data_IF_330274133916
#
_entry.id   IF_330274133916
#
_cell.length_a   1.000
_cell.length_b   1.000
_cell.length_c   1.000
_cell.angle_alpha   90.00
_cell.angle_beta   90.00
_cell.angle_gamma   90.00
#
_symmetry.space_group_name_H-M   'P 1'
#
loop_
_entity.id
_entity.type
_entity.pdbx_description
1 polymer ?
#
# COMPACT_ATOMS: atom_id res chain seq x y z
N UNK A 1 40.41 23.09 -15.25
CA UNK A 1 39.60 22.58 -15.67
C UNK A 1 39.35 21.20 -15.75
N UNK A 2 37.80 21.35 -14.62
CA UNK A 2 37.23 19.95 -14.51
C UNK A 2 35.78 20.16 -14.70
N UNK A 3 35.44 18.80 -15.08
CA UNK A 3 33.77 18.44 -14.86
C UNK A 3 33.50 17.76 -16.22
N UNK A 4 33.79 17.13 -16.98
CA UNK A 4 33.37 16.73 -18.49
C UNK A 4 33.20 15.38 -18.39
N UNK A 5 33.08 14.37 -17.58
CA UNK A 5 32.82 13.08 -17.80
C UNK A 5 31.74 12.97 -17.00
N UNK A 6 31.74 13.85 -15.73
CA UNK A 6 30.44 13.27 -14.89
C UNK A 6 29.02 13.86 -14.64
N UNK A 7 29.32 14.89 -15.55
CA UNK A 7 28.32 15.68 -15.92
C UNK A 7 27.70 15.47 -16.96
N UNK A 8 28.21 14.36 -18.54
CA UNK A 8 27.81 13.52 -19.05
C UNK A 8 27.35 12.46 -18.70
N UNK A 9 27.48 12.05 -17.80
CA UNK A 9 26.79 10.87 -17.44
C UNK A 9 25.53 10.79 -16.20
N UNK A 10 25.19 12.40 -15.87
CA UNK A 10 24.78 12.73 -15.19
C UNK A 10 23.20 13.32 -15.52
N UNK A 11 23.57 14.11 -17.32
CA UNK A 11 23.04 14.31 -18.26
C UNK A 11 22.43 13.15 -18.85
N UNK A 12 23.04 12.10 -19.36
CA UNK A 12 22.52 10.67 -19.98
C UNK A 12 21.26 9.86 -19.63
N UNK A 13 21.35 10.11 -17.93
CA UNK A 13 20.11 10.12 -17.26
C UNK A 13 18.85 10.90 -17.73
N UNK A 14 18.68 11.92 -18.32
CA UNK A 14 17.82 12.85 -18.23
C UNK A 14 17.07 12.12 -19.93
N UNK A 15 17.80 11.37 -20.89
CA UNK A 15 17.27 11.21 -22.25
C UNK A 15 16.73 9.99 -22.72
N UNK A 16 16.17 9.14 -21.62
CA UNK A 16 15.73 7.88 -21.97
C UNK A 16 14.05 8.33 -21.32
N UNK A 17 13.54 8.65 -22.83
CA UNK A 17 12.10 8.44 -22.74
C UNK A 17 11.25 9.46 -23.84
N UNK A 18 11.96 8.87 -25.06
CA UNK A 18 11.28 10.18 -26.43
C UNK A 18 11.68 9.05 -27.32
N UNK A 19 11.06 8.11 -27.66
CA UNK A 19 10.61 7.37 -28.97
C UNK A 19 9.31 7.43 -29.15
N UNK A 20 8.97 8.07 -30.61
CA UNK A 20 7.36 8.37 -30.57
C UNK A 20 6.87 7.45 -31.62
N UNK A 21 6.42 6.74 -31.04
CA UNK A 21 5.28 5.44 -31.71
C UNK A 21 4.34 5.89 -33.35
N UNK A 22 5.05 6.03 -34.43
CA UNK A 22 4.13 5.89 -35.33
C UNK A 22 3.14 5.55 -35.62
N UNK A 23 1.81 5.67 -35.57
CA UNK A 23 0.60 5.08 -35.55
C UNK A 23 0.21 5.61 -36.88
N UNK A 24 -0.03 4.48 -38.06
CA UNK A 24 -0.63 4.83 -38.93
C UNK A 24 -2.09 5.45 -38.72
N UNK A 25 -2.76 6.06 -39.42
CA UNK A 25 -4.01 6.36 -39.59
C UNK A 25 -5.08 5.26 -40.04
N UNK A 26 -5.79 4.78 -39.30
CA UNK A 26 -6.83 3.74 -39.94
C UNK A 26 -8.06 4.74 -39.95
N UNK A 27 -9.34 4.05 -41.25
CA UNK A 27 -10.62 4.80 -41.94
C UNK A 27 -11.40 4.83 -40.53
N UNK A 28 -12.61 5.94 -41.07
CA UNK A 28 -13.41 6.32 -40.11
C UNK A 28 -14.15 5.44 -40.25
N UNK A 29 -15.00 4.65 -39.43
CA UNK A 29 -16.51 4.14 -39.14
C UNK A 29 -17.06 4.98 -38.32
N UNK A 30 -18.33 5.72 -38.54
CA UNK A 30 -19.14 6.80 -37.78
C UNK A 30 -19.83 5.72 -36.58
N UNK A 31 -19.54 5.56 -35.34
CA UNK A 31 -20.07 5.19 -34.16
C UNK A 31 -20.46 6.76 -33.35
N UNK A 32 -21.91 6.08 -33.76
CA UNK A 32 -22.62 7.64 -32.55
C UNK A 32 -22.04 7.41 -30.89
N UNK A 33 -21.44 8.16 -30.83
CA UNK A 33 -20.82 8.89 -29.28
C UNK A 33 -22.12 8.89 -28.39
N UNK A 34 -22.00 8.06 -27.42
CA UNK A 34 -23.00 7.94 -26.15
C UNK A 34 -22.62 9.68 -25.66
N UNK A 35 -23.77 10.29 -25.26
CA UNK A 35 -23.42 12.20 -24.67
C UNK A 35 -22.52 11.57 -23.16
N UNK A 36 -21.68 11.87 -23.09
CA UNK A 36 -20.93 12.12 -21.80
C UNK A 36 -21.35 13.33 -21.24
N UNK A 37 -21.92 12.88 -20.38
CA UNK A 37 -22.21 14.40 -19.47
C UNK A 37 -20.91 15.02 -19.53
N UNK A 38 -20.27 15.94 -19.94
CA UNK A 38 -19.21 16.66 -19.38
C UNK A 38 -19.24 17.64 -18.50
N UNK A 39 -18.71 16.96 -17.36
CA UNK A 39 -18.92 17.49 -15.87
C UNK A 39 -18.64 19.07 -15.41
N UNK A 40 -19.06 19.56 -14.70
CA UNK A 40 -18.84 20.92 -14.13
C UNK A 40 -17.40 21.46 -14.15
N UNK A 41 -16.50 20.85 -14.54
CA UNK A 41 -15.07 21.21 -14.72
C UNK A 41 -14.55 21.67 -15.91
N UNK A 42 -15.29 21.56 -17.09
CA UNK A 42 -15.13 21.95 -18.41
C UNK A 42 -14.27 22.91 -18.93
N UNK A 43 -14.07 24.35 -17.80
CA UNK A 43 -13.35 25.19 -18.31
C UNK A 43 -12.07 25.19 -17.35
N UNK A 44 -11.86 24.36 -16.05
CA UNK A 44 -10.26 24.01 -15.49
C UNK A 44 -9.16 24.00 -16.53
N UNK A 45 -9.44 23.50 -17.81
CA UNK A 45 -8.24 24.14 -18.42
C UNK A 45 -8.20 25.23 -19.22
N UNK A 46 -9.03 26.03 -19.00
CA UNK A 46 -9.32 28.31 -19.39
C UNK A 46 -8.40 28.39 -18.60
N UNK A 47 -8.34 28.21 -17.26
CA UNK A 47 -7.96 29.54 -16.09
C UNK A 47 -6.39 28.98 -16.18
N UNK A 48 -5.69 30.80 -15.90
CA UNK A 48 -4.66 30.86 -16.16
C UNK A 48 -3.60 29.86 -15.14
N UNK A 49 -2.04 29.92 -15.63
CA UNK A 49 -1.74 28.46 -15.23
C UNK A 49 -1.03 29.12 -13.55
N UNK A 50 -1.15 30.27 -13.27
CA UNK A 50 -0.87 30.76 -11.81
C UNK A 50 -2.18 30.04 -10.42
N UNK A 51 -3.41 30.13 -11.06
CA UNK A 51 -4.59 29.77 -10.46
C UNK A 51 -4.58 28.22 -10.69
N UNK A 52 -4.45 27.69 -11.46
CA UNK A 52 -4.53 26.06 -11.84
C UNK A 52 -2.96 25.48 -10.86
N UNK A 53 -1.82 25.98 -10.68
CA UNK A 53 -0.78 25.99 -9.73
C UNK A 53 -1.13 25.70 -8.53
N UNK A 54 -2.05 27.34 -8.03
CA UNK A 54 -3.08 27.47 -6.92
C UNK A 54 -3.36 26.34 -5.97
N UNK A 55 -4.00 25.88 -7.10
CA UNK A 55 -5.42 24.78 -6.79
C UNK A 55 -4.30 23.27 -6.47
N UNK A 56 -3.40 23.26 -7.68
CA UNK A 56 -2.54 22.23 -7.63
C UNK A 56 -2.19 22.09 -6.68
N UNK A 57 -1.12 22.62 -5.97
CA UNK A 57 -0.45 22.84 -4.96
C UNK A 57 -0.85 22.18 -3.61
N UNK A 58 -2.05 21.72 -3.48
CA UNK A 58 -2.63 21.00 -2.71
C UNK A 58 -3.20 19.62 -2.66
N UNK A 59 -2.76 18.92 -4.47
CA UNK A 59 -2.76 17.66 -4.74
C UNK A 59 -1.76 17.15 -3.67
N UNK A 60 -1.35 15.51 -4.01
CA UNK A 60 -0.57 14.82 -3.33
C UNK A 60 0.00 14.24 -4.81
N UNK A 61 1.39 13.85 -4.92
CA UNK A 61 2.33 13.60 -6.09
C UNK A 61 1.51 12.70 -6.92
N UNK A 62 0.86 11.64 -6.20
CA UNK A 62 -0.01 10.46 -7.00
C UNK A 62 -0.76 11.21 -8.24
N UNK A 63 -1.55 12.44 -7.30
CA UNK A 63 -2.76 13.30 -7.92
C UNK A 63 -2.27 14.04 -9.43
N UNK A 64 -0.96 14.61 -8.87
CA UNK A 64 -0.46 15.04 -10.35
C UNK A 64 0.06 14.21 -11.24
N UNK A 65 0.73 13.10 -11.07
CA UNK A 65 0.82 12.45 -11.72
C UNK A 65 0.26 11.60 -12.66
N UNK A 66 -1.46 11.61 -11.85
CA UNK A 66 -2.95 11.33 -13.03
C UNK A 66 -3.15 12.40 -13.93
N UNK A 67 -2.77 13.60 -13.35
CA UNK A 67 -3.32 14.89 -13.95
C UNK A 67 -2.35 14.73 -15.10
N UNK A 68 -1.14 14.61 -14.99
CA UNK A 68 0.13 14.92 -16.15
C UNK A 68 -0.34 13.48 -17.08
N UNK A 69 -1.01 12.35 -16.93
CA UNK A 69 -1.27 11.47 -18.06
C UNK A 69 -3.01 11.80 -18.87
N UNK A 70 -3.61 12.67 -17.66
CA UNK A 70 -5.20 12.60 -18.36
C UNK A 70 -5.09 13.52 -19.62
N UNK A 71 -4.34 14.66 -20.04
CA UNK A 71 -4.04 15.37 -21.05
C UNK A 71 -2.84 15.60 -21.60
N UNK A 72 -2.36 16.14 -22.97
CA UNK A 72 -1.31 16.40 -23.76
C UNK A 72 -0.53 17.80 -22.98
N UNK A 73 -1.39 18.42 -22.48
CA UNK A 73 -1.17 19.60 -22.13
C UNK A 73 -0.64 19.82 -20.93
N UNK A 74 -1.51 18.80 -19.80
CA UNK A 74 -0.80 18.92 -18.53
C UNK A 74 0.48 18.11 -18.35
N UNK A 75 0.84 16.79 -19.48
CA UNK A 75 1.32 16.26 -19.56
C UNK A 75 3.08 17.40 -19.59
N UNK A 76 3.28 17.94 -20.98
CA UNK A 76 4.21 18.92 -21.39
C UNK A 76 4.25 20.16 -20.27
N UNK A 77 3.15 20.53 -19.56
CA UNK A 77 3.42 21.56 -18.46
C UNK A 77 4.03 21.02 -17.60
N UNK A 78 3.84 19.56 -16.25
CA UNK A 78 4.04 19.26 -15.53
C UNK A 78 5.24 18.38 -15.60
N UNK A 79 5.58 18.12 -16.72
CA UNK A 79 6.71 17.21 -16.88
C UNK A 79 8.01 17.84 -17.33
N UNK A 80 7.78 19.33 -17.67
CA UNK A 80 9.00 20.10 -17.72
C UNK A 80 10.09 20.58 -16.41
N UNK A 81 11.07 20.92 -17.12
CA UNK A 81 12.01 21.21 -15.63
C UNK A 81 11.49 22.57 -14.90
N UNK A 82 10.68 23.67 -15.74
CA UNK A 82 10.19 24.73 -14.68
C UNK A 82 9.37 24.61 -13.78
N UNK A 83 8.52 23.13 -13.92
CA UNK A 83 7.59 22.77 -12.84
C UNK A 83 8.04 21.84 -11.83
N UNK A 84 9.59 21.81 -11.72
CA UNK A 84 10.13 21.53 -10.77
C UNK A 84 9.61 21.83 -9.24
N UNK A 85 9.88 23.17 -8.66
CA UNK A 85 9.41 23.61 -7.47
C UNK A 85 8.07 23.43 -7.38
N UNK A 86 6.52 23.32 -8.08
CA UNK A 86 5.67 22.77 -7.77
C UNK A 86 5.60 21.35 -7.34
N UNK A 87 6.39 20.62 -8.21
CA UNK A 87 6.34 18.87 -7.48
C UNK A 87 7.33 19.10 -6.24
N UNK A 88 8.48 19.82 -6.25
CA UNK A 88 8.62 20.13 -4.59
C UNK A 88 7.71 20.24 -3.55
N UNK A 89 6.53 21.06 -3.76
CA UNK A 89 5.95 21.60 -2.94
C UNK A 89 4.62 20.26 -2.92
N UNK A 90 4.22 19.56 -3.53
CA UNK A 90 2.97 18.44 -3.55
C UNK A 90 3.84 17.47 -2.87
N UNK A 91 5.17 17.45 -3.11
CA UNK A 91 5.61 16.29 -2.60
C UNK A 91 5.79 16.70 -0.65
N UNK A 92 5.81 17.67 -0.40
CA UNK A 92 5.87 17.73 1.23
C UNK A 92 4.28 17.54 1.80
N UNK A 93 3.15 17.51 0.84
CA UNK A 93 1.48 17.54 1.29
C UNK A 93 1.96 15.56 2.18
N UNK A 94 2.75 15.27 1.73
CA UNK A 94 3.24 13.45 1.96
C UNK A 94 4.05 13.74 2.76
N UNK A 95 3.22 13.38 4.54
CA UNK A 95 4.22 13.41 5.81
C UNK A 95 4.89 12.34 5.54
N UNK A 96 6.54 12.75 6.47
CA UNK A 96 7.30 12.00 6.88
C UNK A 96 8.08 11.05 4.91
N UNK A 97 7.63 11.72 4.03
CA UNK A 97 8.22 11.09 2.55
C UNK A 97 9.77 11.49 2.96
N UNK A 98 10.42 11.14 2.21
CA UNK A 98 12.22 11.08 1.93
C UNK A 98 11.94 12.94 1.28
N UNK A 99 13.22 13.53 0.72
CA UNK A 99 13.27 14.28 0.34
C UNK A 99 13.99 13.06 -1.31
N UNK A 100 13.72 13.85 -2.03
CA UNK A 100 13.99 13.72 -3.64
C UNK A 100 15.57 13.23 -3.75
N UNK A 101 16.15 12.67 -4.33
CA UNK A 101 17.50 12.07 -4.48
C UNK A 101 18.28 13.24 -5.60
N UNK A 102 19.67 13.54 -5.48
CA UNK A 102 20.05 14.49 -6.87
C UNK A 102 20.12 13.27 -7.83
N UNK A 103 19.47 12.52 -7.76
CA UNK A 103 19.86 10.93 -9.37
C UNK A 103 18.88 10.88 -9.51
N UNK A 104 17.60 11.27 -8.85
CA UNK A 104 16.27 11.12 -9.37
C UNK A 104 15.60 12.51 -9.71
N UNK A 105 14.94 12.32 -10.61
CA UNK A 105 13.72 13.50 -10.94
C UNK A 105 12.36 13.41 -10.11
N UNK A 106 11.76 14.36 -9.85
CA UNK A 106 10.73 14.52 -8.64
C UNK A 106 9.50 13.43 -9.40
N UNK A 107 8.95 13.64 -10.89
CA UNK A 107 8.16 12.67 -11.48
C UNK A 107 8.82 11.27 -11.20
N UNK A 108 9.80 11.47 -11.47
CA UNK A 108 10.63 9.80 -11.29
C UNK A 108 10.51 8.93 -9.99
N UNK A 109 10.43 10.12 -8.76
CA UNK A 109 10.62 9.66 -7.80
C UNK A 109 9.17 9.58 -7.38
N UNK A 110 7.99 10.41 -7.45
CA UNK A 110 6.46 10.22 -7.30
C UNK A 110 6.12 9.03 -7.62
N UNK A 111 6.43 8.39 -9.33
CA UNK A 111 5.97 7.37 -9.94
C UNK A 111 6.48 5.77 -9.05
N UNK A 112 7.92 6.13 -8.87
CA UNK A 112 8.35 5.49 -8.06
C UNK A 112 7.59 4.48 -6.81
N UNK A 113 7.65 5.78 -6.00
CA UNK A 113 6.60 5.65 -4.58
C UNK A 113 5.03 5.50 -4.75
N UNK A 114 4.67 6.21 -5.69
CA UNK A 114 3.16 5.86 -5.70
C UNK A 114 2.23 4.84 -6.63
N UNK A 115 3.04 4.89 -8.01
CA UNK A 115 2.59 3.84 -8.85
C UNK A 115 3.14 2.13 -8.62
N UNK A 116 1.86 2.16 -9.28
CA UNK A 116 2.27 0.01 -9.57
C UNK A 116 2.61 -0.27 -10.34
N UNK A 117 3.08 0.17 -11.55
CA UNK A 117 3.25 -0.55 -12.13
C UNK A 117 4.84 -0.57 -12.45
N UNK A 118 5.09 -1.99 -13.09
CA UNK A 118 6.55 -2.23 -13.26
C UNK A 118 6.97 -1.57 -14.79
N UNK A 119 8.17 -1.17 -14.24
CA UNK A 119 8.86 0.09 -15.37
C UNK A 119 9.31 -0.54 -16.29
N UNK A 120 9.59 -1.80 -16.69
CA UNK A 120 10.01 -2.38 -17.78
C UNK A 120 8.36 -2.94 -18.68
N UNK A 121 7.63 -3.91 -17.95
CA UNK A 121 6.43 -3.91 -18.70
C UNK A 121 5.17 -3.27 -18.25
N UNK A 122 4.91 -2.44 -17.80
CA UNK A 122 3.97 -1.76 -17.24
C UNK A 122 3.01 -2.32 -16.26
N UNK A 123 2.60 -3.65 -15.98
CA UNK A 123 2.35 -4.77 -15.56
C UNK A 123 2.48 -4.21 -13.90
N UNK A 124 1.61 -4.92 -13.35
CA UNK A 124 1.58 -4.77 -11.81
C UNK A 124 2.65 -5.10 -11.17
N UNK A 125 3.70 -3.76 -10.48
CA UNK A 125 4.67 -4.39 -9.91
C UNK A 125 4.14 -4.13 -8.04
N UNK A 126 4.01 -4.33 -7.18
CA UNK A 126 3.48 -4.16 -5.68
C UNK A 126 4.51 -3.58 -5.19
N UNK A 127 6.52 -4.29 -5.30
CA UNK A 127 7.30 -4.06 -4.41
C UNK A 127 7.94 -2.64 -5.07
N UNK A 128 8.66 -1.94 -3.87
CA UNK A 128 9.38 -0.68 -4.61
C UNK A 128 10.93 -1.81 -3.93
N UNK A 129 12.03 -1.53 -5.18
CA UNK A 129 13.16 -2.05 -5.00
C UNK A 129 14.14 -0.91 -5.27
N UNK A 130 14.13 -0.15 -3.56
CA UNK A 130 14.82 1.12 -3.61
C UNK A 130 16.16 1.56 -3.81
N UNK A 131 16.60 0.64 -3.80
CA UNK A 131 18.04 0.64 -4.31
C UNK A 131 18.72 0.73 -5.63
N UNK A 132 17.66 -0.12 -6.56
CA UNK A 132 17.36 0.03 -7.72
C UNK A 132 16.58 1.37 -8.14
N UNK A 133 15.94 1.81 -7.48
CA UNK A 133 14.97 3.30 -8.28
C UNK A 133 13.86 2.58 -8.75
N UNK A 134 13.08 1.47 -8.66
CA UNK A 134 12.78 0.81 -9.48
C UNK A 134 11.36 0.17 -9.08
N UNK A 135 10.73 -0.74 -9.92
CA UNK A 135 9.85 -1.45 -9.38
C UNK A 135 9.53 -2.35 -10.70
N UNK A 136 10.09 -3.97 -10.25
CA UNK A 136 9.55 -5.05 -10.83
C UNK A 136 8.48 -5.99 -10.99
N UNK A 137 8.12 -6.10 -11.60
CA UNK A 137 6.79 -7.71 -11.56
C UNK A 137 8.05 -9.14 -11.77
N UNK A 138 7.32 -10.08 -10.48
CA UNK A 138 8.43 -11.12 -10.70
C UNK A 138 8.77 -11.61 -11.77
N UNK A 139 8.22 -11.49 -13.05
CA UNK A 139 8.71 -12.14 -14.07
C UNK A 139 9.64 -10.89 -14.64
N UNK A 140 10.04 -9.82 -14.73
CA UNK A 140 10.69 -8.69 -15.10
C UNK A 140 11.98 -8.88 -13.93
N UNK A 141 12.19 -9.10 -12.55
CA UNK A 141 13.39 -8.36 -11.91
C UNK A 141 14.20 -9.88 -12.35
N UNK A 142 13.45 -11.08 -12.76
CA UNK A 142 15.13 -11.82 -13.35
C UNK A 142 15.79 -12.01 -14.48
N UNK A 143 14.88 -10.82 -15.34
CA UNK A 143 15.16 -10.94 -16.65
C UNK A 143 16.20 -9.09 -16.71
N UNK A 144 15.92 -8.60 -15.34
CA UNK A 144 16.56 -7.58 -15.19
C UNK A 144 17.69 -7.28 -13.84
N UNK A 145 17.92 -8.49 -13.30
CA UNK A 145 19.12 -7.92 -12.14
C UNK A 145 19.43 -9.97 -12.48
N UNK A 146 21.12 -9.82 -12.18
CA UNK A 146 21.70 -11.27 -11.68
C UNK A 146 22.43 -11.67 -10.46
N UNK A 147 22.38 -12.87 -10.32
CA UNK A 147 22.23 -13.09 -9.11
C UNK A 147 23.74 -12.98 -8.30
N UNK A 148 24.05 -12.68 -7.70
CA UNK A 148 25.47 -12.69 -7.04
C UNK A 148 26.34 -13.79 -6.98
N UNK A 149 26.07 -14.76 -7.34
CA UNK A 149 26.73 -16.37 -7.67
C UNK A 149 27.15 -15.91 -8.72
N UNK A 150 26.10 -15.62 -9.43
CA UNK A 150 26.54 -15.12 -11.45
C UNK A 150 26.96 -14.49 -11.66
N UNK A 151 27.63 -13.49 -11.06
CA UNK A 151 28.17 -12.12 -11.59
C UNK A 151 29.62 -12.24 -11.69
N UNK A 152 29.69 -11.61 -13.02
CA UNK A 152 31.34 -11.58 -13.29
C UNK A 152 31.40 -10.44 -13.54
N UNK A 153 32.85 -9.62 -13.30
CA UNK A 153 33.41 -8.68 -12.74
C UNK A 153 35.16 -8.40 -13.03
N UNK A 154 35.14 -7.59 -14.02
CA UNK A 154 36.69 -7.48 -14.28
C UNK A 154 37.52 -7.77 -12.91
N UNK A 155 38.91 -8.04 -13.13
CA UNK A 155 39.81 -8.75 -11.78
C UNK A 155 39.63 -7.21 -11.64
N UNK A 156 40.23 -7.34 -9.89
CA UNK A 156 39.99 -6.65 -8.90
C UNK A 156 39.11 -5.56 -8.41
N UNK A 157 38.00 -5.77 -9.09
CA UNK A 157 36.43 -5.25 -8.94
C UNK A 157 35.81 -6.37 -7.77
N UNK A 158 35.51 -5.39 -6.65
CA UNK A 158 34.44 -5.87 -5.26
C UNK A 158 33.30 -5.36 -5.14
N UNK A 159 32.17 -6.41 -5.88
CA UNK A 159 31.14 -6.10 -5.88
C UNK A 159 30.14 -5.31 -4.97
N UNK A 160 30.30 -5.88 -3.52
CA UNK A 160 29.82 -5.37 -2.51
C UNK A 160 30.11 -3.88 -2.10
N UNK A 161 31.31 -3.30 -2.45
CA UNK A 161 32.08 -1.91 -2.78
C UNK A 161 31.50 -1.05 -3.67
N UNK A 162 31.01 -2.06 -4.57
CA UNK A 162 30.50 -1.02 -5.84
C UNK A 162 28.94 -0.91 -6.26
N UNK A 163 28.41 -2.00 -5.68
CA UNK A 163 26.67 -2.46 -5.97
C UNK A 163 25.97 -2.49 -4.80
N UNK A 164 24.61 -1.85 -5.18
CA UNK A 164 23.44 -2.64 -3.80
C UNK A 164 23.20 -3.90 -4.13
N UNK A 165 23.35 -5.41 -3.56
CA UNK A 165 22.88 -6.28 -3.95
C UNK A 165 22.10 -6.85 -2.79
N UNK A 166 20.98 -6.81 -3.01
CA UNK A 166 19.49 -7.02 -2.51
C UNK A 166 18.79 -8.48 -3.09
N UNK A 167 17.60 -8.64 -1.88
CA UNK A 167 16.52 -9.66 -2.52
C UNK A 167 15.49 -8.32 -2.78
N UNK A 168 15.25 -8.86 -4.49
CA UNK A 168 14.95 -7.99 -5.22
C UNK A 168 13.20 -8.59 -5.50
N UNK A 169 12.68 -9.77 -5.07
CA UNK A 169 11.12 -9.67 -5.09
C UNK A 169 10.96 -10.60 -3.99
N UNK A 170 9.65 -10.61 -3.81
CA UNK A 170 9.34 -11.34 -2.12
C UNK A 170 9.35 -12.68 -2.49
N UNK A 171 9.17 -13.58 -3.81
CA UNK A 171 9.24 -14.87 -3.89
C UNK A 171 11.04 -15.24 -3.95
N UNK A 172 11.78 -14.52 -4.00
CA UNK A 172 13.35 -14.60 -3.89
C UNK A 172 13.91 -14.99 -2.14
N UNK A 173 14.58 -16.02 -2.35
CA UNK A 173 14.45 -16.48 -0.49
C UNK A 173 15.78 -15.39 -0.44
N UNK A 174 15.84 -15.63 1.04
CA UNK A 174 16.89 -14.79 1.67
C UNK A 174 18.35 -14.48 1.20
N UNK A 175 18.56 -15.86 0.35
CA UNK A 175 20.28 -15.86 -0.84
C UNK A 175 20.02 -15.81 -1.48
N UNK A 176 18.78 -15.43 -2.33
CA UNK A 176 18.81 -15.10 -3.85
C UNK A 176 18.95 -13.83 -3.71
N UNK A 177 20.21 -12.81 -3.49
CA UNK A 177 20.47 -11.96 -3.86
C UNK A 177 20.89 -11.24 -4.82
N UNK A 178 21.02 -10.27 -5.88
CA UNK A 178 20.72 -10.05 -7.31
C UNK A 178 21.76 -8.73 -6.96
N UNK A 179 22.32 -8.09 -8.30
CA UNK A 179 22.49 -7.00 -8.78
C UNK A 179 21.46 -6.39 -9.60
N UNK A 180 21.53 -5.20 -9.96
CA UNK A 180 20.69 -4.36 -10.84
C UNK A 180 21.57 -4.61 -12.66
N UNK A 181 21.23 -5.41 -13.44
CA UNK A 181 21.60 -5.55 -14.37
C UNK A 181 21.77 -4.02 -15.32
N UNK A 182 20.57 -2.62 -15.50
CA UNK A 182 21.44 -1.90 -15.99
C UNK A 182 21.70 -0.97 -14.84
N UNK A 183 22.33 -0.76 -13.72
CA UNK A 183 23.27 -0.26 -13.37
C UNK A 183 24.68 -0.79 -12.99
N UNK A 184 24.99 -2.09 -13.14
CA UNK A 184 25.91 -2.88 -13.93
C UNK A 184 26.61 -2.51 -15.13
N UNK A 185 25.71 -2.40 -16.07
CA UNK A 185 26.01 -2.38 -17.49
C UNK A 185 26.68 -1.42 -17.86
N UNK A 186 25.55 -0.04 -17.53
CA UNK A 186 26.08 1.13 -16.97
C UNK A 186 27.53 1.59 -16.51
N UNK A 187 27.76 1.01 -15.63
CA UNK A 187 29.34 1.28 -14.79
C UNK A 187 30.43 0.05 -15.71
N UNK A 188 30.09 -0.85 -15.99
CA UNK A 188 30.97 -1.48 -16.76
C UNK A 188 31.34 -0.95 -18.55
N UNK A 189 30.19 -0.24 -18.73
CA UNK A 189 30.58 0.57 -19.89
C UNK A 189 31.62 1.59 -19.65
N UNK A 190 31.04 2.66 -18.53
CA UNK A 190 31.96 3.64 -18.53
C UNK A 190 33.68 2.92 -17.79
N UNK A 191 33.62 1.50 -17.12
CA UNK A 191 35.06 0.92 -16.65
C UNK A 191 35.99 0.68 -18.10
N UNK A 192 35.18 0.26 -19.30
CA UNK A 192 35.62 0.12 -20.22
C UNK A 192 35.91 1.29 -21.35
N UNK A 193 35.76 2.29 -21.23
CA UNK A 193 35.96 3.59 -21.61
C UNK A 193 37.19 4.27 -20.77
N UNK A 194 37.43 4.11 -19.52
CA UNK A 194 38.13 4.57 -18.79
C UNK A 194 39.84 4.27 -18.78
N UNK A 195 40.33 5.22 -19.09
CA UNK A 195 42.00 5.00 -18.85
C UNK A 195 42.49 4.34 -17.63
N UNK A 196 43.21 3.28 -17.25
CA UNK A 196 43.68 3.08 -15.52
C UNK A 196 44.54 4.39 -15.12
N UNK A 197 44.89 5.24 -15.13
CA UNK A 197 45.30 6.38 -14.53
C UNK A 197 44.48 6.71 -13.70
N UNK A 198 42.97 6.70 -14.20
CA UNK A 198 41.55 7.28 -13.71
C UNK A 198 40.75 6.31 -13.23
N UNK A 199 40.90 5.14 -12.94
CA UNK A 199 39.80 4.35 -12.57
C UNK A 199 39.86 3.72 -11.04
N UNK A 200 40.89 4.68 -10.29
CA UNK A 200 40.15 4.62 -8.36
C UNK A 200 39.42 5.95 -8.54
N UNK A 201 39.63 6.44 -9.47
CA UNK A 201 38.29 7.56 -8.95
C UNK A 201 37.31 7.57 -9.29
N UNK A 202 37.06 6.52 -10.45
CA UNK A 202 35.58 6.05 -10.83
C UNK A 202 35.25 4.93 -9.94
N UNK A 203 36.18 4.34 -9.09
CA UNK A 203 35.91 3.36 -7.97
C UNK A 203 35.58 4.12 -6.95
N UNK A 204 36.00 5.37 -6.34
CA UNK A 204 35.31 6.37 -4.91
C UNK A 204 33.89 6.78 -5.13
N UNK A 205 34.00 7.19 -6.60
CA UNK A 205 32.80 7.90 -7.02
C UNK A 205 31.39 6.42 -6.88
N UNK A 206 31.93 5.36 -7.76
CA UNK A 206 30.86 4.19 -7.66
C UNK A 206 30.56 3.87 -5.90
N UNK A 207 31.54 3.67 -5.28
CA UNK A 207 31.22 3.20 -4.05
C UNK A 207 30.53 5.01 -3.15
N UNK A 208 30.83 5.69 -3.43
CA UNK A 208 29.96 7.04 -3.05
C UNK A 208 28.28 6.90 -3.24
N UNK A 209 28.51 6.47 -4.66
CA UNK A 209 26.98 6.41 -4.90
C UNK A 209 26.23 5.30 -4.61
N UNK A 210 27.00 4.09 -4.29
CA UNK A 210 26.27 3.01 -3.62
C UNK A 210 25.82 3.55 -2.31
N UNK A 211 26.32 4.25 -1.45
CA UNK A 211 26.41 4.58 -0.08
C UNK A 211 25.05 5.47 0.19
N UNK A 212 25.41 6.20 -0.70
CA UNK A 212 23.81 7.44 -1.08
C UNK A 212 22.40 6.92 -1.68
N UNK A 213 22.60 5.64 -2.18
CA UNK A 213 21.46 4.46 -2.70
C UNK A 213 21.31 3.74 -1.56
N UNK A 214 22.03 3.26 -0.68
CA UNK A 214 21.19 2.78 0.31
C UNK A 214 20.93 3.63 1.56
N UNK A 215 21.62 4.52 1.75
CA UNK A 215 20.89 5.74 2.38
C UNK A 215 19.16 5.91 2.40
N UNK A 216 19.49 6.25 0.96
CA UNK A 216 17.98 6.71 0.53
C UNK A 216 17.24 5.52 0.34
N UNK A 217 18.14 4.40 0.11
CA UNK A 217 16.50 3.05 0.25
C UNK A 217 16.44 3.10 2.05
N UNK A 218 17.04 2.94 2.71
CA UNK A 218 16.72 3.13 4.28
C UNK A 218 15.83 3.88 4.40
N UNK A 219 15.98 5.37 4.35
CA UNK A 219 14.84 6.05 4.40
C UNK A 219 13.51 5.73 3.85
N UNK A 220 13.50 4.97 2.53
CA UNK A 220 12.24 4.87 1.64
C UNK A 220 11.60 3.85 2.34
N UNK A 221 12.77 2.95 3.18
CA UNK A 221 11.55 1.79 4.15
C UNK A 221 11.39 2.31 4.68
N UNK A 222 11.90 3.38 5.64
CA UNK A 222 11.47 3.17 6.85
C UNK A 222 9.86 3.95 6.93
N UNK A 223 10.00 5.41 5.60
CA UNK A 223 9.16 5.84 5.39
C UNK A 223 7.88 4.42 5.41
N UNK A 224 7.94 3.33 4.28
CA UNK A 224 7.00 2.92 3.96
C UNK A 224 6.50 2.05 4.91
N UNK A 225 7.04 1.94 6.05
CA UNK A 225 6.82 1.34 7.03
C UNK A 225 5.80 1.98 7.86
N UNK A 226 6.17 3.60 8.26
CA UNK A 226 5.52 4.11 8.96
C UNK A 226 4.07 4.44 8.04
N UNK A 227 3.89 4.86 6.58
CA UNK A 227 2.68 5.15 5.78
C UNK A 227 2.03 4.17 6.56
N UNK A 228 2.57 2.46 5.81
CA UNK A 228 1.47 1.80 6.38
C UNK A 228 0.94 1.73 7.57
N UNK A 229 1.92 2.09 8.82
CA UNK A 229 1.51 2.26 9.71
C UNK A 229 0.07 3.33 10.20
N UNK A 230 0.24 4.51 9.18
CA UNK A 230 -0.18 5.72 9.30
C UNK A 230 -1.51 5.38 8.71
N UNK A 231 -1.81 4.65 7.34
CA UNK A 231 -2.90 3.72 6.83
C UNK A 231 -3.82 2.81 7.26
N UNK A 232 -3.40 2.30 8.33
CA UNK A 232 -3.69 1.31 9.16
C UNK A 232 -4.22 2.25 10.18
N UNK A 233 -3.60 3.24 10.95
CA UNK A 233 -4.18 3.79 12.10
C UNK A 233 -5.72 4.65 11.97
N UNK A 234 -5.58 5.32 10.34
CA UNK A 234 -6.58 6.24 9.73
C UNK A 234 -7.88 5.54 9.76
N UNK A 235 -7.48 3.99 8.78
CA UNK A 235 -8.71 2.95 8.86
C UNK A 235 -9.49 3.25 10.13
N UNK A 236 -8.81 2.36 11.19
CA UNK A 236 -9.58 2.48 12.73
C UNK A 236 -10.18 3.13 13.20
N UNK A 237 -9.41 4.89 12.91
CA UNK A 237 -9.85 6.03 13.56
C UNK A 237 -11.72 6.40 12.39
N UNK A 238 -10.91 6.08 11.38
CA UNK A 238 -12.63 6.24 10.32
C UNK A 238 -13.45 5.10 10.65
N UNK A 239 -13.33 3.67 10.51
CA UNK A 239 -13.98 3.28 11.70
C UNK A 239 -14.64 3.52 12.47
N UNK A 240 -14.29 3.65 13.67
CA UNK A 240 -14.82 4.03 15.08
C UNK A 240 -15.45 5.18 15.08
N UNK A 241 -14.87 6.18 14.08
CA UNK A 241 -15.59 7.70 13.86
C UNK A 241 -17.54 7.15 13.34
N UNK A 242 -17.44 6.50 12.56
CA UNK A 242 -18.55 5.71 11.78
C UNK A 242 -19.19 5.10 12.49
N UNK A 243 -18.57 3.78 13.32
CA UNK A 243 -19.45 3.16 14.31
C UNK A 243 -19.99 4.00 14.84
N UNK A 244 -19.46 5.16 15.89
CA UNK A 244 -20.10 6.31 16.58
C UNK A 244 -21.25 6.69 16.34
N UNK A 245 -20.93 7.29 14.73
CA UNK A 245 -22.18 7.74 14.28
C UNK A 245 -23.48 6.80 14.26
N UNK A 246 -23.36 5.68 13.83
CA UNK A 246 -24.40 4.34 13.35
C UNK A 246 -24.86 4.37 14.63
N UNK A 247 -24.22 3.77 15.97
CA UNK A 247 -24.98 3.70 17.23
C UNK A 247 -25.91 5.10 17.88
N UNK A 248 -25.12 6.57 17.83
CA UNK A 248 -25.81 7.69 17.83
C UNK A 248 -27.28 7.19 17.21
N UNK A 249 -27.33 6.68 15.97
CA UNK A 249 -28.44 7.43 15.10
C UNK A 249 -29.28 5.94 15.40
N UNK A 250 -28.78 4.90 15.50
CA UNK A 250 -29.85 3.64 16.22
C UNK A 250 -30.43 4.04 17.61
N UNK A 251 -29.94 4.62 18.73
CA UNK A 251 -30.47 5.14 19.74
C UNK A 251 -31.60 6.07 19.63
N UNK A 252 -31.12 7.33 18.33
CA UNK A 252 -32.38 7.62 18.23
C UNK A 252 -33.13 7.33 18.04
N UNK A 253 -33.43 6.01 17.35
CA UNK A 253 -34.46 5.20 16.95
C UNK A 253 -35.35 4.14 17.94
N UNK A 254 -34.56 3.82 18.76
CA UNK A 254 -34.93 3.66 20.69
C UNK A 254 -34.22 2.23 20.75
N UNK A 255 -33.28 2.11 20.08
CA UNK A 255 -31.93 0.87 20.12
C UNK A 255 -31.53 1.23 21.92
N UNK A 256 -31.76 1.90 22.36
CA UNK A 256 -30.33 2.00 23.40
C UNK A 256 -30.10 1.08 24.67
N UNK A 257 -31.02 0.51 24.73
CA UNK A 257 -31.07 -1.14 25.89
C UNK A 257 -30.01 -2.13 25.36
N UNK A 258 -30.43 -2.31 24.10
CA UNK A 258 -29.65 -3.62 23.16
C UNK A 258 -28.15 -2.92 22.62
N UNK A 259 -27.87 -1.48 22.29
CA UNK A 259 -26.66 -0.92 22.05
C UNK A 259 -25.90 -0.81 23.74
N UNK A 260 -26.38 -0.29 24.99
CA UNK A 260 -25.73 -0.73 26.11
C UNK A 260 -24.99 -1.84 26.46
N UNK A 261 -26.08 -2.58 26.70
CA UNK A 261 -25.57 -4.56 26.62
C UNK A 261 -24.30 -4.70 25.66
N UNK A 262 -24.44 -4.34 24.63
CA UNK A 262 -23.38 -4.61 23.71
C UNK A 262 -22.01 -3.92 23.56
N UNK A 263 -22.31 -2.26 24.44
CA UNK A 263 -21.32 -1.24 24.60
C UNK A 263 -20.07 -1.82 24.65
N UNK A 264 -19.76 -2.87 26.00
CA UNK A 264 -18.32 -3.69 26.21
C UNK A 264 -17.68 -4.30 25.04
N UNK A 265 -18.79 -4.94 24.27
CA UNK A 265 -18.40 -5.88 23.10
C UNK A 265 -17.46 -5.25 22.18
N UNK A 266 -17.65 -3.93 22.06
CA UNK A 266 -16.83 -2.68 20.67
C UNK A 266 -18.16 -3.15 19.94
N UNK A 267 -19.56 -3.28 20.41
CA UNK A 267 -20.50 -3.08 19.21
C UNK A 267 -20.63 -4.38 18.35
N UNK A 268 -19.93 -5.58 18.16
CA UNK A 268 -19.53 -6.23 17.39
C UNK A 268 -20.05 -6.74 16.60
N UNK A 269 -21.78 -7.09 15.92
CA UNK A 269 -21.99 -6.86 15.72
C UNK A 269 -22.38 -6.16 14.92
N UNK A 270 -22.62 -4.84 14.93
CA UNK A 270 -22.45 -3.30 13.76
C UNK A 270 -21.21 -3.21 13.45
N UNK A 271 -20.11 -3.34 14.26
CA UNK A 271 -18.61 -3.27 13.94
C UNK A 271 -18.39 -4.04 12.60
N UNK A 272 -18.68 -5.09 12.66
CA UNK A 272 -18.04 -6.39 11.72
C UNK A 272 -19.00 -5.66 10.63
N UNK A 273 -19.75 -4.99 10.17
CA UNK A 273 -20.66 -4.60 8.83
C UNK A 273 -19.87 -3.79 7.71
N UNK A 274 -19.91 -4.33 6.77
CA UNK A 274 -19.22 -3.83 5.47
C UNK A 274 -19.43 -2.31 5.14
N UNK A 275 -20.34 -1.70 5.85
CA UNK A 275 -20.45 -0.20 5.62
C UNK A 275 -19.88 0.31 6.76
N UNK A 276 -19.57 -0.43 7.90
CA UNK A 276 -18.81 0.96 8.75
C UNK A 276 -17.43 0.67 8.14
N UNK A 277 -16.96 -0.22 7.67
CA UNK A 277 -15.56 -0.30 7.38
C UNK A 277 -15.22 0.31 6.21
N UNK A 278 -15.61 0.59 5.25
CA UNK A 278 -15.37 1.53 4.12
C UNK A 278 -14.85 2.67 4.58
N UNK A 279 -13.63 3.38 4.02
CA UNK A 279 -13.43 4.48 4.11
C UNK A 279 -13.44 5.54 3.28
N UNK A 280 -14.80 6.20 3.68
CA UNK A 280 -15.70 7.24 3.09
C UNK A 280 -16.00 8.45 3.88
N UNK A 281 -16.35 9.84 3.32
CA UNK A 281 -17.70 10.61 4.12
C UNK A 281 -19.02 10.24 4.49
N UNK A 282 -19.52 9.95 5.65
CA UNK A 282 -20.58 10.00 6.11
C UNK A 282 -21.50 10.88 5.59
N UNK A 283 -22.44 10.67 4.24
CA UNK A 283 -23.49 10.93 3.99
C UNK A 283 -24.81 10.87 4.66
N UNK A 284 -25.66 11.59 4.94
CA UNK A 284 -27.01 11.19 5.33
C UNK A 284 -27.91 10.43 4.14
N UNK A 285 -27.80 10.72 2.84
CA UNK A 285 -28.09 9.70 2.05
C UNK A 285 -27.84 8.36 1.50
N UNK A 286 -26.20 7.92 2.36
CA UNK A 286 -26.09 6.74 2.77
C UNK A 286 -26.94 6.19 4.02
N UNK A 287 -26.93 6.84 5.10
CA UNK A 287 -27.96 6.47 6.32
C UNK A 287 -29.03 5.88 5.79
N UNK A 288 -29.83 6.33 4.52
CA UNK A 288 -31.00 5.72 4.16
C UNK A 288 -31.50 5.33 3.47
N UNK A 289 -30.25 4.92 2.46
CA UNK A 289 -29.99 3.32 1.78
C UNK A 289 -29.64 1.80 2.90
N UNK A 290 -28.32 2.24 4.58
CA UNK A 290 -28.40 1.29 4.85
C UNK A 290 -28.78 0.93 6.29
N UNK A 291 -29.64 1.92 6.77
CA UNK A 291 -30.61 2.06 7.89
C UNK A 291 -31.00 0.52 8.08
N UNK A 292 -31.46 0.43 7.04
CA UNK A 292 -32.49 -0.73 7.68
C UNK A 292 -32.06 -2.19 7.56
N UNK A 293 -30.50 -2.65 7.12
CA UNK A 293 -29.18 -3.68 7.69
C UNK A 293 -29.19 -3.14 8.96
N UNK A 294 -28.86 -2.05 9.90
CA UNK A 294 -28.31 -2.16 10.57
C UNK A 294 -30.06 -2.34 11.97
N UNK A 295 -30.90 -1.95 11.16
CA UNK A 295 -32.02 -2.30 12.25
C UNK A 295 -32.57 -3.95 12.24
N UNK A 296 -32.25 -4.75 11.37
CA UNK A 296 -32.60 -5.79 10.91
C UNK A 296 -31.72 -6.50 11.61
N UNK A 297 -30.18 -6.12 12.20
CA UNK A 297 -28.80 -6.54 12.77
C UNK A 297 -29.46 -6.29 14.05
N UNK A 298 -30.16 -5.40 14.59
CA UNK A 298 -30.43 -5.12 16.02
C UNK A 298 -31.47 -5.86 16.65
N UNK A 299 -32.17 -6.33 15.64
CA UNK A 299 -33.72 -7.10 15.85
C UNK A 299 -32.88 -8.54 15.92
N UNK A 300 -31.97 -9.19 14.99
CA UNK A 300 -31.62 -10.50 15.20
C UNK A 300 -30.62 -10.28 16.69
N UNK A 301 -29.94 -9.43 17.08
CA UNK A 301 -29.05 -9.27 18.33
C UNK A 301 -30.57 -9.19 19.51
N UNK A 302 -31.52 -8.85 19.71
CA UNK A 302 -32.55 -9.08 20.36
C UNK A 302 -33.36 -10.00 20.66
N UNK A 303 -32.92 -10.76 19.42
CA UNK A 303 -33.60 -11.90 19.27
C UNK A 303 -32.44 -13.43 20.07
N UNK A 304 -31.49 -13.30 19.54
CA UNK A 304 -30.57 -13.99 20.16
C UNK A 304 -30.69 -13.92 21.71
N UNK A 305 -30.51 -12.54 22.30
CA UNK A 305 -30.40 -12.07 23.82
C UNK A 305 -31.93 -12.75 24.51
N UNK A 306 -33.09 -12.70 24.23
CA UNK A 306 -34.48 -13.03 24.95
C UNK A 306 -33.81 -14.78 24.42
N UNK A 307 -33.49 -15.31 23.27
CA UNK A 307 -33.35 -16.83 23.46
C UNK A 307 -32.68 -17.31 24.48
N UNK A 308 -31.75 -16.66 24.81
CA UNK A 308 -30.11 -17.20 26.05
C UNK A 308 -30.74 -16.42 27.08
N UNK A 309 -31.62 -15.53 27.24
CA UNK A 309 -32.16 -15.37 28.77
C UNK A 309 -33.47 -16.08 29.49
N UNK A 310 -34.47 -16.63 28.13
CA UNK A 310 -35.13 -17.83 28.80
C UNK A 310 -34.13 -18.86 28.30
N UNK A 311 -33.46 -19.21 27.67
CA UNK A 311 -32.97 -20.51 27.97
C UNK A 311 -32.00 -20.67 29.56
N UNK A 312 -31.35 -19.55 30.09
CA UNK A 312 -30.93 -19.39 31.54
C UNK A 312 -31.55 -19.41 32.79
N UNK A 313 -32.74 -18.84 32.30
CA UNK A 313 -34.26 -18.84 33.46
C UNK A 313 -34.66 -20.32 33.35
N UNK A 314 -34.49 -21.12 32.54
CA UNK A 314 -34.92 -22.65 32.07
C UNK A 314 -33.96 -23.46 32.86
N UNK A 315 -32.64 -23.44 32.28
CA UNK A 315 -31.72 -24.28 33.26
C UNK A 315 -31.48 -23.96 34.97
N UNK A 316 -31.94 -22.51 35.21
CA UNK A 316 -31.96 -22.39 36.70
C UNK A 316 -32.83 -22.72 37.63
N UNK A 317 -34.03 -23.09 36.74
CA UNK A 317 -35.48 -23.67 37.34
C UNK A 317 -34.69 -25.09 37.31
N UNK A 318 -34.56 -25.87 36.17
CA UNK A 318 -34.06 -26.97 36.18
C UNK A 318 -32.86 -27.45 37.62
N UNK A 319 -32.02 -26.87 37.44
CA UNK A 319 -30.91 -27.23 39.03
C UNK A 319 -31.74 -26.73 39.85
N UNK A 320 -32.87 -25.71 40.28
CA UNK A 320 -33.38 -25.97 41.44
C UNK A 320 -34.02 -26.72 41.78
N UNK A 321 -34.18 -27.66 40.87
CA UNK A 321 -35.79 -28.76 40.63
C UNK A 321 -34.77 -30.35 41.12
N UNK A 322 -33.28 -30.28 41.04
CA UNK A 322 -32.96 -31.76 40.93
C UNK A 322 -32.73 -32.20 42.37
N UNK A 323 -33.95 -33.22 43.02
CA UNK A 323 -33.35 -33.81 44.16
C UNK A 323 -31.95 -34.03 44.73
N UNK A 324 -31.92 -33.22 45.80
CA UNK A 324 -30.56 -33.51 46.87
C UNK A 324 -31.10 -35.35 47.70
N UNK A 325 -30.23 -36.09 46.54
CA UNK A 325 -29.45 -37.37 46.70
C UNK A 325 -29.14 -37.68 48.16
N UNK A 326 -29.84 -37.15 49.22
CA UNK A 326 -29.37 -38.02 50.45
C UNK A 326 -29.39 -39.25 50.51
N UNK A 327 -28.25 -39.98 51.28
CA UNK A 327 -28.08 -41.48 51.09
C UNK A 327 -28.72 -42.18 51.82
N UNK A 328 -29.07 -43.05 50.90
CA UNK A 328 -29.69 -44.17 51.44
C UNK A 328 -28.69 -44.97 52.00
N UNK A 329 -28.12 -45.02 52.73
CA UNK A 329 -26.77 -46.20 53.08
C UNK A 329 -27.82 -47.30 53.46
N UNK A 330 -28.41 -48.23 52.92
CA UNK A 330 -29.01 -49.56 52.96
C UNK A 330 -27.95 -50.56 53.45
N UNK A 331 -27.84 -50.52 55.10
CA UNK A 331 -26.91 -51.66 55.29
C UNK A 331 -27.38 -53.02 54.52
N UNK A 332 -26.53 -53.49 54.09
CA UNK A 332 -26.22 -54.84 53.35
C UNK A 332 -25.05 -55.39 54.65
N UNK A 333 -25.40 -56.67 55.46
CA UNK A 333 -25.23 -57.45 56.69
C UNK A 333 -24.35 -58.82 55.70
N UNK A 334 -23.01 -58.95 55.78
CA UNK A 334 -22.53 -60.39 54.83
C UNK A 334 -23.23 -61.59 55.47
N UNK A 335 -23.56 -62.26 54.91
CA UNK A 335 -24.25 -64.01 55.34
C UNK A 335 -23.21 -64.72 55.32
N UNK A 336 -22.13 -65.19 55.99
CA UNK A 336 -21.92 -66.15 56.36
C UNK A 336 -21.87 -67.44 56.84
N UNK A 337 -21.46 -68.41 56.06
CA UNK A 337 -21.35 -69.65 56.26
C UNK A 337 -22.22 -70.53 54.81
N UNK A 338 -21.88 -71.94 54.25
CA UNK A 338 -20.45 -72.20 54.48
C UNK A 338 -20.54 -73.90 53.70
N UNK A 339 -19.39 -74.42 53.12
CA UNK A 339 -19.10 -75.49 53.64
C UNK A 339 -19.39 -77.05 51.86
N UNK A 340 -18.55 -77.09 51.09
CA UNK A 340 -18.36 -78.34 50.96
C UNK A 340 -19.04 -79.59 49.93
N UNK A 341 -18.20 -79.91 48.99
CA UNK A 341 -17.61 -80.82 49.06
C UNK A 341 -17.29 -81.31 46.95
N UNK A 342 -15.77 -81.19 46.64
CA UNK A 342 -15.32 -82.71 45.81
C UNK A 342 -16.25 -83.37 45.75
#
# INVERSE_FOLDING_TARGET
>A
MEGTAFQQLREALLLYDTEPTRFTAGSTTNHRQPRVRIGSLKDMHTLPLDLLFEIFRHLEPVDVLSLARSTRGYRTLLMSKTSIPFWFVTRRNIVGLPPCPTFLSEPAYANLVFNSNCHRCKGVARLIIWEYRARYCNRCVDRVTTKEADLQLPEGLDCHKLFCIVKASANHTKHDRRVHDPDLEKFLRVWGSTDVANRSELLSDQEKLRQELAEFANAGRDWAVDAKKRAAEYKVEMHQIRLGKVVEKLRGLGWSDELDRMADSGYRPLSSMYFVGIPAPWDEFLWERVQQRFVETMESVKVQRLHSERLALWFERLIHRAPNRQSVDGRLEPDQGGSTAV
#
